data_IF_000818771899
#
_entry.id   IF_000818771899
#
_cell.length_a   1.000
_cell.length_b   1.000
_cell.length_c   1.000
_cell.angle_alpha   90.00
_cell.angle_beta   90.00
_cell.angle_gamma   90.00
#
_symmetry.space_group_name_H-M   'P 1'
#
loop_
_entity.id
_entity.type
_entity.pdbx_description
1 polymer ?
#
# COMPACT_ATOMS: atom_id res chain seq x y z
N UNK A 1 9.20 -11.57 8.61
CA UNK A 1 9.02 -12.12 7.59
C UNK A 1 8.78 -13.67 7.67
N UNK A 2 7.95 -13.73 6.92
CA UNK A 2 7.20 -15.52 7.21
C UNK A 2 8.18 -16.01 6.00
N UNK A 3 9.32 -16.56 6.07
CA UNK A 3 10.25 -17.26 4.92
C UNK A 3 9.51 -18.83 4.93
N UNK A 4 8.49 -19.12 5.75
CA UNK A 4 8.50 -20.73 6.05
C UNK A 4 7.23 -20.70 5.94
N UNK A 5 6.33 -19.97 5.98
CA UNK A 5 4.61 -20.59 5.82
C UNK A 5 4.02 -20.33 3.80
N UNK A 6 4.92 -19.45 3.09
CA UNK A 6 4.86 -19.57 1.80
C UNK A 6 3.75 -18.42 1.17
N UNK A 7 3.13 -17.69 2.57
CA UNK A 7 2.45 -16.63 2.27
C UNK A 7 2.90 -15.24 1.05
N UNK A 8 4.18 -15.68 0.97
CA UNK A 8 4.17 -14.80 -0.25
C UNK A 8 3.99 -15.22 -1.63
N UNK A 9 3.28 -16.58 -2.03
CA UNK A 9 2.64 -17.08 -2.71
C UNK A 9 1.19 -16.99 -3.21
N UNK A 10 0.90 -15.82 -3.93
CA UNK A 10 -0.64 -15.64 -4.19
C UNK A 10 -0.57 -16.29 -5.64
N UNK A 11 -2.33 -16.62 -5.93
CA UNK A 11 -3.26 -16.46 -6.96
C UNK A 11 -2.82 -16.23 -8.00
N UNK A 12 -1.92 -14.82 -8.09
CA UNK A 12 -1.79 -13.94 -9.11
C UNK A 12 -0.19 -14.07 -9.07
N UNK A 13 0.93 -14.79 -8.57
CA UNK A 13 2.28 -14.92 -8.83
C UNK A 13 2.31 -16.46 -8.76
N UNK A 14 1.77 -17.64 -8.24
CA UNK A 14 2.25 -19.18 -7.62
C UNK A 14 2.53 -19.73 -9.56
N UNK A 15 1.84 -19.17 -10.52
CA UNK A 15 2.62 -19.39 -11.77
C UNK A 15 4.25 -19.66 -11.79
N UNK A 16 4.65 -18.38 -11.31
CA UNK A 16 6.20 -18.15 -10.94
C UNK A 16 6.97 -18.87 -10.14
N UNK A 17 6.50 -19.71 -9.30
CA UNK A 17 6.89 -20.61 -8.15
C UNK A 17 6.84 -21.94 -8.47
N UNK A 18 5.80 -22.73 -9.43
CA UNK A 18 5.56 -23.80 -9.65
C UNK A 18 7.21 -24.20 -10.87
N UNK A 19 7.69 -25.33 -10.55
CA UNK A 19 8.47 -25.79 -11.13
C UNK A 19 7.57 -27.78 -11.29
N UNK A 20 6.86 -28.28 -12.15
CA UNK A 20 6.54 -29.25 -12.34
C UNK A 20 5.19 -29.75 -11.40
N UNK A 21 4.86 -28.63 -11.09
CA UNK A 21 3.32 -28.97 -10.05
C UNK A 21 3.84 -28.87 -8.78
N UNK A 22 5.82 -28.37 -8.31
CA UNK A 22 5.39 -28.31 -6.73
C UNK A 22 5.93 -26.57 -6.63
N UNK A 23 5.94 -26.32 -5.45
CA UNK A 23 6.72 -24.93 -4.85
C UNK A 23 8.25 -25.15 -4.71
N UNK A 24 8.92 -24.25 -5.34
CA UNK A 24 10.40 -24.29 -5.29
C UNK A 24 10.77 -24.01 -3.75
N UNK A 25 11.07 -25.29 -3.12
CA UNK A 25 11.66 -25.14 -1.49
C UNK A 25 12.92 -25.96 -1.60
N UNK A 26 13.70 -25.36 -0.40
CA UNK A 26 14.57 -25.73 -0.01
C UNK A 26 14.45 -27.21 0.59
N UNK A 27 15.43 -27.67 0.60
CA UNK A 27 15.50 -29.11 1.63
C UNK A 27 14.66 -29.34 3.11
N UNK A 28 14.87 -28.61 3.42
CA UNK A 28 14.43 -27.70 5.14
C UNK A 28 13.12 -27.71 4.69
N UNK A 29 12.43 -27.45 3.11
CA UNK A 29 10.64 -27.41 3.15
C UNK A 29 10.58 -26.04 3.15
N UNK A 30 11.65 -25.10 3.06
CA UNK A 30 11.57 -23.74 2.96
C UNK A 30 11.45 -22.69 1.54
N UNK A 31 10.86 -21.76 1.44
CA UNK A 31 10.65 -21.27 0.00
C UNK A 31 12.46 -20.47 -0.30
N UNK A 32 12.74 -20.88 -1.36
CA UNK A 32 13.91 -20.92 -1.87
C UNK A 32 13.97 -19.20 -1.80
N UNK A 33 15.32 -18.71 -1.26
CA UNK A 33 15.91 -17.27 -1.47
C UNK A 33 15.51 -16.83 -2.54
N UNK A 34 16.55 -16.82 -3.70
CA UNK A 34 16.10 -16.66 -4.96
C UNK A 34 14.78 -16.78 -5.52
N UNK A 35 13.90 -17.39 -5.07
CA UNK A 35 12.46 -17.50 -5.38
C UNK A 35 11.96 -16.06 -5.37
N UNK A 36 11.58 -16.31 -3.90
CA UNK A 36 11.72 -14.77 -3.03
C UNK A 36 12.19 -13.31 -3.25
N UNK A 37 13.00 -13.83 -3.94
CA UNK A 37 14.11 -12.16 -4.99
C UNK A 37 12.97 -12.26 -6.43
N UNK A 38 13.07 -13.32 -6.69
CA UNK A 38 12.14 -13.38 -8.22
C UNK A 38 10.94 -13.09 -8.36
N UNK A 39 9.79 -13.26 -7.14
CA UNK A 39 8.72 -12.65 -6.79
C UNK A 39 8.37 -11.35 -6.97
N UNK A 40 9.47 -10.94 -5.63
CA UNK A 40 9.10 -9.63 -5.61
C UNK A 40 9.74 -8.84 -6.94
N UNK A 41 10.70 -8.95 -7.39
CA UNK A 41 11.14 -8.42 -8.72
C UNK A 41 10.00 -8.20 -9.56
N UNK A 42 9.37 -9.62 -9.93
CA UNK A 42 8.27 -9.64 -10.72
C UNK A 42 7.41 -8.66 -10.11
N UNK A 43 6.87 -8.77 -9.02
CA UNK A 43 5.53 -7.96 -8.41
C UNK A 43 6.11 -6.71 -9.05
N UNK A 44 7.43 -6.29 -8.39
CA UNK A 44 7.65 -4.65 -8.44
C UNK A 44 7.90 -4.13 -10.38
N UNK A 45 8.09 -5.14 -11.10
CA UNK A 45 7.94 -5.18 -12.59
C UNK A 45 6.50 -4.36 -12.97
N UNK A 46 5.53 -5.24 -12.42
CA UNK A 46 4.31 -5.17 -12.42
C UNK A 46 3.36 -3.97 -12.08
N UNK A 47 3.88 -3.80 -10.77
CA UNK A 47 3.82 -2.34 -9.87
C UNK A 47 4.13 -0.99 -10.91
N UNK A 48 5.35 -1.01 -11.30
CA UNK A 48 5.71 -0.22 -12.18
C UNK A 48 4.67 0.14 -13.31
N UNK A 49 4.15 -1.07 -13.97
CA UNK A 49 3.22 -1.10 -15.09
C UNK A 49 1.77 -0.27 -14.35
N UNK A 50 0.98 -1.21 -13.62
CA UNK A 50 0.23 -0.96 -12.57
C UNK A 50 0.23 1.18 -12.33
N UNK A 51 1.29 1.62 -11.77
CA UNK A 51 1.74 2.89 -11.83
C UNK A 51 1.42 3.93 -13.11
N UNK A 52 2.50 3.17 -14.21
CA UNK A 52 2.30 4.01 -15.43
C UNK A 52 0.71 4.15 -16.13
N UNK A 53 -0.32 3.09 -15.48
CA UNK A 53 -1.34 3.44 -16.06
C UNK A 53 -2.47 4.11 -15.18
N UNK A 54 -2.15 4.24 -14.08
CA UNK A 54 -2.55 5.55 -12.97
C UNK A 54 -2.22 6.88 -13.47
N UNK A 55 -0.83 6.87 -13.82
CA UNK A 55 -0.35 8.06 -14.45
C UNK A 55 -0.58 8.70 -15.76
N UNK A 56 -0.97 7.48 -16.52
CA UNK A 56 -1.69 7.87 -17.84
C UNK A 56 -3.11 8.40 -17.93
N UNK A 57 -4.09 7.83 -17.13
CA UNK A 57 -5.13 7.92 -16.52
C UNK A 57 -5.31 9.65 -15.92
N UNK A 58 -4.42 10.07 -14.87
CA UNK A 58 -4.49 10.76 -14.15
C UNK A 58 -5.19 10.42 -12.93
N UNK A 59 -5.11 9.47 -12.35
CA UNK A 59 -5.69 9.18 -11.32
C UNK A 59 -4.22 8.61 -10.18
N UNK A 60 -4.98 9.52 -9.07
CA UNK A 60 -4.16 9.22 -7.81
C UNK A 60 -4.47 8.37 -7.22
N UNK A 61 -3.89 7.07 -6.70
CA UNK A 61 -3.97 5.86 -6.73
C UNK A 61 -3.28 5.54 -4.80
N UNK A 62 -4.55 4.82 -4.04
CA UNK A 62 -3.96 5.27 -2.59
C UNK A 62 -4.55 3.60 -1.87
N UNK A 63 -3.38 3.13 -1.33
CA UNK A 63 -3.56 1.35 -0.84
C UNK A 63 -3.89 2.00 0.54
N UNK A 64 -5.24 1.59 1.03
CA UNK A 64 -5.19 1.44 2.62
C UNK A 64 -4.66 0.41 3.14
N UNK A 65 -3.92 0.44 4.24
CA UNK A 65 -4.18 -1.29 4.52
C UNK A 65 -4.22 -1.01 6.53
N UNK A 66 -4.43 -2.38 7.00
CA UNK A 66 -4.57 -2.27 8.43
C UNK A 66 -5.01 -3.62 8.96
N UNK A 67 -5.51 -3.58 9.91
CA UNK A 67 -6.08 -4.98 11.01
C UNK A 67 -7.39 -5.14 10.70
N UNK A 68 -8.00 -6.30 10.63
CA UNK A 68 -9.53 -6.10 10.60
C UNK A 68 -10.56 -5.49 11.32
N UNK A 69 -11.28 -5.41 10.97
CA UNK A 69 -11.83 -3.99 11.45
C UNK A 69 -11.51 -2.81 11.82
N UNK A 70 -10.65 -2.85 11.45
CA UNK A 70 -9.85 -1.15 11.43
C UNK A 70 -11.33 0.12 11.38
N UNK A 71 -11.44 -0.22 10.34
CA UNK A 71 -12.89 0.44 9.59
C UNK A 71 -12.72 1.35 8.46
N UNK A 72 -11.76 0.15 7.81
CA UNK A 72 -11.35 0.09 6.04
C UNK A 72 -12.46 0.99 4.89
N UNK A 73 -13.79 0.26 5.05
CA UNK A 73 -14.60 0.28 4.40
C UNK A 73 -15.74 1.10 4.68
N UNK A 74 -15.75 1.52 6.03
CA UNK A 74 -16.49 2.84 6.46
C UNK A 74 -15.95 4.07 6.37
N UNK A 75 -14.43 3.61 6.24
CA UNK A 75 -13.64 5.34 5.89
C UNK A 75 -14.04 5.28 4.58
N UNK A 76 -14.15 4.13 3.86
CA UNK A 76 -14.21 4.77 2.08
C UNK A 76 -15.88 4.98 2.18
N UNK A 77 -16.73 4.43 2.45
CA UNK A 77 -17.94 4.74 2.11
C UNK A 77 -18.53 6.53 2.79
N UNK A 78 -17.89 6.82 4.02
CA UNK A 78 -17.47 8.15 4.46
C UNK A 78 -17.23 9.20 3.71
N UNK A 79 -15.97 8.90 2.99
CA UNK A 79 -15.09 9.48 1.43
C UNK A 79 -16.07 9.72 0.97
N UNK A 80 -16.41 8.83 0.00
CA UNK A 80 -17.35 8.47 -0.96
C UNK A 80 -18.34 9.70 -0.66
N UNK A 81 -19.39 9.45 0.43
CA UNK A 81 -20.16 10.63 0.71
C UNK A 81 -19.72 11.84 0.41
N UNK A 82 -18.74 12.17 0.93
CA UNK A 82 -18.26 13.98 1.07
C UNK A 82 -17.80 14.33 -0.72
N UNK A 83 -16.60 13.19 -0.99
CA UNK A 83 -16.21 13.91 -1.99
C UNK A 83 -16.79 12.82 -3.11
N UNK A 84 -17.46 12.22 -3.07
CA UNK A 84 -18.28 12.04 -4.81
C UNK A 84 -18.88 12.96 -5.39
N UNK A 85 -19.64 13.94 -5.05
CA UNK A 85 -20.45 15.07 -5.58
C UNK A 85 -19.08 15.64 -6.83
N UNK A 86 -17.85 15.68 -6.06
CA UNK A 86 -16.88 16.77 -6.69
C UNK A 86 -15.48 15.79 -7.46
N UNK A 87 -15.30 14.47 -6.93
CA UNK A 87 -14.61 13.42 -6.99
C UNK A 87 -14.71 12.37 -7.54
N UNK A 88 -14.39 11.83 -8.66
CA UNK A 88 -14.91 10.36 -9.61
C UNK A 88 -13.44 9.50 -8.30
N UNK A 89 -14.82 8.41 -7.70
CA UNK A 89 -14.20 7.25 -7.19
C UNK A 89 -14.27 5.94 -7.55
N UNK A 90 -13.53 5.19 -7.78
CA UNK A 90 -13.37 3.61 -7.78
C UNK A 90 -12.58 3.16 -6.52
N UNK A 91 -13.18 1.71 -6.37
CA UNK A 91 -12.21 0.84 -5.33
C UNK A 91 -11.82 -0.63 -5.75
N UNK A 92 -10.87 -0.91 -5.64
CA UNK A 92 -10.43 -2.13 -5.33
C UNK A 92 -10.31 -2.91 -4.22
N UNK A 93 -11.08 -3.87 -3.68
CA UNK A 93 -11.60 -4.42 -2.35
C UNK A 93 -10.76 -5.76 -2.69
N UNK A 94 -9.95 -5.86 -1.37
CA UNK A 94 -9.33 -7.28 -1.50
C UNK A 94 -9.75 -7.91 -0.26
N UNK A 95 -10.53 -8.79 -0.23
CA UNK A 95 -11.00 -9.97 0.81
C UNK A 95 -10.99 -11.19 0.53
N UNK A 96 -10.92 -12.21 1.95
CA UNK A 96 -10.82 -13.51 1.69
C UNK A 96 -11.47 -14.17 0.58
N UNK A 97 -12.99 -14.12 0.93
CA UNK A 97 -14.11 -15.01 0.62
C UNK A 97 -15.40 -13.92 0.25
N UNK A 98 -15.80 -12.68 0.42
CA UNK A 98 -16.97 -12.01 0.69
C UNK A 98 -17.22 -11.10 -0.27
N UNK A 99 -18.31 -11.01 -1.10
CA UNK A 99 -18.44 -9.44 -1.70
C UNK A 99 -19.22 -8.01 -0.99
N UNK A 100 -19.39 -8.62 0.66
CA UNK A 100 -20.30 -7.76 0.85
C UNK A 100 -19.81 -6.06 1.19
N UNK A 101 -18.46 -6.14 0.99
CA UNK A 101 -17.63 -4.86 1.13
C UNK A 101 -17.63 -4.08 -0.25
N UNK A 102 -17.39 -5.04 -1.19
CA UNK A 102 -17.50 -4.41 -2.75
C UNK A 102 -19.16 -4.04 -2.91
N UNK A 103 -20.00 -4.56 -3.02
CA UNK A 103 -21.67 -4.22 -2.88
C UNK A 103 -21.98 -3.49 -2.31
N UNK A 104 -21.66 -2.74 -1.28
CA UNK A 104 -21.55 -1.90 -0.08
C UNK A 104 -21.14 -0.48 -0.61
N UNK A 105 -19.56 -0.51 -1.21
CA UNK A 105 -19.14 0.96 -2.12
C UNK A 105 -20.46 0.91 -3.62
N UNK A 106 -20.39 -0.25 -4.26
CA UNK A 106 -21.28 0.10 -5.68
C UNK A 106 -22.88 0.56 -4.95
N UNK A 107 -23.02 -0.30 -3.89
CA UNK A 107 -24.74 0.88 -3.02
C UNK A 107 -24.13 2.61 -3.24
N UNK A 108 -23.13 3.22 -3.42
CA UNK A 108 -22.52 4.36 -3.20
C UNK A 108 -22.39 4.94 -4.57
N UNK A 109 -22.70 4.36 -5.74
CA UNK A 109 -22.63 4.83 -6.70
C UNK A 109 -21.30 4.85 -7.69
N UNK A 110 -20.07 3.81 -7.06
CA UNK A 110 -19.17 3.91 -7.55
C UNK A 110 -18.71 2.97 -7.66
N UNK A 111 -17.82 2.66 -9.02
CA UNK A 111 -17.21 1.69 -9.56
C UNK A 111 -16.73 0.88 -8.14
N UNK A 112 -17.15 -0.42 -8.06
CA UNK A 112 -15.85 -1.04 -7.12
C UNK A 112 -15.76 -2.30 -7.84
N UNK A 113 -14.29 -3.62 -7.79
CA UNK A 113 -13.97 -4.32 -8.23
C UNK A 113 -13.57 -5.45 -6.80
N UNK A 114 -14.25 -6.46 -6.66
CA UNK A 114 -13.62 -7.31 -5.58
C UNK A 114 -13.02 -8.58 -5.82
N UNK A 115 -11.17 -8.13 -5.38
CA UNK A 115 -10.40 -9.11 -5.37
C UNK A 115 -10.42 -10.50 -4.39
N UNK A 116 -11.01 -11.81 -4.59
CA UNK A 116 -11.07 -12.99 -3.64
C UNK A 116 -9.59 -13.30 -3.77
N UNK A 117 -9.21 -12.89 -2.65
CA UNK A 117 -7.78 -13.44 -2.16
C UNK A 117 -7.76 -15.18 -2.26
N UNK A 118 -8.51 -15.86 -1.70
CA UNK A 118 -8.85 -16.84 -1.17
C UNK A 118 -7.76 -16.93 0.33
N UNK A 119 -6.75 -17.66 0.44
CA UNK A 119 -5.87 -18.01 1.43
C UNK A 119 -4.51 -16.98 1.32
N UNK A 120 -4.89 -16.14 0.37
CA UNK A 120 -3.26 -14.92 0.37
C UNK A 120 -3.72 -13.99 1.85
N UNK A 121 -2.96 -13.42 2.24
CA UNK A 121 -3.20 -12.08 3.59
C UNK A 121 -2.70 -11.45 3.07
N UNK A 122 -2.79 -10.56 1.59
CA UNK A 122 -2.42 -9.32 0.87
C UNK A 122 -2.69 -9.59 -0.55
N UNK A 123 -2.58 -8.38 -1.04
CA UNK A 123 -2.86 -8.18 -2.73
C UNK A 123 -1.40 -8.34 -3.21
N UNK A 124 -1.21 -8.43 -4.36
CA UNK A 124 -0.08 -8.28 -5.40
C UNK A 124 -0.52 -7.39 -6.38
N UNK A 125 0.69 -6.91 -7.06
CA UNK A 125 0.33 -5.97 -8.39
C UNK A 125 -0.02 -6.73 -9.56
N UNK A 126 -0.17 -8.28 -9.75
CA UNK A 126 -1.02 -8.90 -10.55
C UNK A 126 -2.22 -8.92 -10.67
N UNK A 127 -2.43 -8.99 -9.16
CA UNK A 127 -4.31 -9.07 -8.60
C UNK A 127 -4.92 -7.65 -8.83
N UNK A 128 -4.06 -6.74 -8.61
CA UNK A 128 -4.63 -5.28 -8.93
C UNK A 128 -4.90 -5.48 -10.16
N UNK A 129 -3.80 -5.56 -10.78
CA UNK A 129 -3.88 -5.28 -12.54
C UNK A 129 -4.89 -5.87 -13.25
N UNK A 130 -5.15 -7.44 -13.05
CA UNK A 130 -6.26 -7.91 -13.28
C UNK A 130 -7.94 -7.13 -13.00
N UNK A 131 -7.83 -6.41 -11.93
CA UNK A 131 -8.75 -6.18 -11.39
C UNK A 131 -9.09 -4.80 -12.68
N UNK A 132 -8.25 -4.03 -12.78
CA UNK A 132 -8.06 -2.59 -13.45
C UNK A 132 -8.43 -3.19 -15.16
N UNK A 133 -8.80 -4.03 -15.12
CA UNK A 133 -9.65 -4.45 -16.55
C UNK A 133 -11.17 -4.68 -16.37
N UNK A 134 -11.50 -4.61 -15.47
CA UNK A 134 -12.67 -4.43 -15.00
C UNK A 134 -13.23 -2.70 -14.64
N UNK A 135 -12.13 -1.81 -14.68
CA UNK A 135 -12.34 -0.40 -13.90
C UNK A 135 -12.23 0.88 -15.29
N UNK A 136 -13.32 1.20 -14.96
CA UNK A 136 -13.08 2.40 -16.55
C UNK A 136 -12.25 3.49 -16.00
N UNK A 137 -10.92 3.26 -16.38
CA UNK A 137 -10.22 4.68 -15.31
C UNK A 137 -10.18 6.21 -16.03
N UNK A 138 -11.02 6.18 -17.05
CA UNK A 138 -11.34 7.30 -18.24
C UNK A 138 -12.08 7.94 -17.15
N UNK A 139 -11.57 9.41 -16.80
CA UNK A 139 -12.31 10.11 -15.45
C UNK A 139 -12.26 9.90 -14.17
N UNK A 140 -11.87 8.70 -13.56
CA UNK A 140 -11.20 8.62 -12.39
C UNK A 140 -10.17 9.23 -11.86
N UNK A 141 -10.46 10.42 -11.02
CA UNK A 141 -9.76 11.13 -10.23
C UNK A 141 -8.63 10.04 -8.71
N UNK A 142 -9.43 9.30 -8.09
CA UNK A 142 -9.25 8.91 -7.34
C UNK A 142 -9.48 7.59 -7.15
N UNK A 143 -8.75 6.22 -7.01
CA UNK A 143 -8.79 4.68 -6.95
C UNK A 143 -8.19 4.76 -5.52
N UNK A 144 -8.70 4.26 -4.78
CA UNK A 144 -8.62 3.24 -3.34
C UNK A 144 -8.45 1.80 -3.81
N UNK A 145 -7.27 1.11 -3.15
CA UNK A 145 -6.95 -0.15 -3.31
C UNK A 145 -7.41 -0.47 -1.86
N UNK A 146 -8.63 -1.17 -1.23
CA UNK A 146 -8.89 -1.71 0.42
C UNK A 146 -7.79 -3.04 0.30
N UNK A 147 -6.51 -3.18 0.74
CA UNK A 147 -5.92 -3.87 0.68
C UNK A 147 -6.31 -5.00 2.20
N UNK A 148 -6.24 -6.59 1.93
CA UNK A 148 -6.76 -7.48 3.27
C UNK A 148 -6.42 -6.89 4.69
N UNK A 149 -7.28 -7.26 5.12
CA UNK A 149 -7.14 -6.84 7.11
C UNK A 149 -5.66 -7.88 7.65
N UNK A 150 -4.91 -7.32 7.77
CA UNK A 150 -3.63 -7.96 7.68
C UNK A 150 -2.32 -6.77 8.40
N UNK A 151 -1.83 -6.82 9.06
CA UNK A 151 -0.70 -5.39 9.66
C UNK A 151 0.62 -6.25 9.36
N UNK A 152 0.68 -7.54 8.25
CA UNK A 152 2.28 -7.51 8.22
C UNK A 152 2.50 -7.89 6.59
N UNK A 153 2.06 -8.66 5.82
CA UNK A 153 1.99 -8.83 4.44
C UNK A 153 1.87 -7.76 3.75
N UNK A 154 0.88 -6.77 3.93
CA UNK A 154 0.21 -6.12 2.97
C UNK A 154 1.41 -4.57 2.63
N UNK A 155 2.36 -4.52 3.53
CA UNK A 155 3.29 -3.30 3.39
C UNK A 155 4.52 -3.98 2.88
N UNK A 156 4.94 -4.93 2.68
CA UNK A 156 5.76 -5.89 1.46
C UNK A 156 5.75 -5.92 0.02
N UNK A 157 4.38 -5.43 -0.23
CA UNK A 157 4.11 -5.73 -1.69
C UNK A 157 3.63 -4.01 -2.30
N UNK A 158 4.78 -3.70 -3.54
CA UNK A 158 4.22 -2.46 -4.14
C UNK A 158 2.78 -2.99 -5.06
N UNK A 159 1.77 -2.70 -5.17
CA UNK A 159 0.47 -2.70 -6.14
C UNK A 159 0.91 -1.37 -6.99
N UNK A 160 1.76 -0.62 -7.27
CA UNK A 160 1.58 0.52 -8.20
C UNK A 160 0.65 1.64 -7.74
N UNK A 161 0.34 1.62 -6.46
CA UNK A 161 -0.32 3.22 -5.89
C UNK A 161 0.89 4.04 -5.38
N UNK A 162 0.54 5.43 -5.39
CA UNK A 162 0.92 7.06 -4.85
C UNK A 162 1.23 7.03 -3.92
N UNK A 163 0.55 6.42 -2.75
CA UNK A 163 0.43 7.05 -1.48
C UNK A 163 -0.23 5.16 -0.35
N UNK A 164 0.70 5.01 0.72
CA UNK A 164 -0.13 4.23 1.35
C UNK A 164 -0.62 4.74 2.63
N UNK A 165 -1.79 4.38 3.01
CA UNK A 165 -2.29 4.68 3.89
C UNK A 165 -2.57 3.63 5.35
N UNK A 166 -2.43 3.55 6.55
CA UNK A 166 -2.54 2.69 7.72
C UNK A 166 -3.42 3.42 8.23
N UNK A 167 -4.30 2.13 8.73
CA UNK A 167 -5.56 2.81 9.66
C UNK A 167 -5.13 1.97 11.03
N UNK A 168 -4.75 2.12 12.00
CA UNK A 168 -5.05 2.04 13.64
C UNK A 168 -6.24 2.46 14.26
N UNK A 169 -7.03 1.64 14.37
CA UNK A 169 -8.42 1.79 15.57
C UNK A 169 -8.08 2.15 16.99
N UNK A 170 -8.86 2.63 17.57
CA UNK A 170 -8.31 3.11 19.01
C UNK A 170 -9.26 1.58 20.26
N UNK A 171 -9.66 0.74 18.92
CA UNK A 171 -9.74 -0.79 20.18
C UNK A 171 -8.90 -1.72 19.83
N UNK A 172 -8.07 -1.15 19.24
CA UNK A 172 -6.47 -1.84 18.63
C UNK A 172 -5.32 -2.03 19.62
N UNK A 173 -5.60 -0.96 20.13
CA UNK A 173 -4.36 -0.86 21.51
C UNK A 173 -3.61 0.42 20.53
N UNK A 174 -2.74 1.15 21.24
CA UNK A 174 -1.76 2.06 20.88
C UNK A 174 -0.29 2.28 20.79
N UNK A 175 -0.09 0.72 21.12
CA UNK A 175 1.10 -0.28 20.67
C UNK A 175 1.47 -0.75 19.94
N UNK A 176 0.52 -0.91 18.68
CA UNK A 176 0.38 -1.47 17.54
C UNK A 176 1.52 -0.75 16.83
N UNK A 177 1.89 0.22 16.41
CA UNK A 177 3.11 0.49 15.96
C UNK A 177 4.51 0.18 15.91
N UNK A 178 4.74 0.00 17.78
CA UNK A 178 6.08 -0.47 18.22
C UNK A 178 5.94 -2.39 17.96
N UNK A 179 4.47 -3.06 17.65
CA UNK A 179 4.47 -4.16 17.44
C UNK A 179 4.35 -4.72 15.77
N UNK A 180 4.35 -4.05 14.91
CA UNK A 180 4.39 -3.83 14.00
C UNK A 180 5.36 -3.13 13.10
N UNK A 181 6.01 -3.01 12.91
CA UNK A 181 6.92 -1.66 12.71
C UNK A 181 6.60 -1.24 11.10
N UNK A 182 6.75 -2.40 10.27
CA UNK A 182 6.84 -2.36 8.81
C UNK A 182 5.68 -1.55 8.32
N UNK A 183 4.75 -1.79 8.68
CA UNK A 183 3.70 -1.86 7.92
C UNK A 183 3.18 0.53 8.14
N UNK A 184 3.72 0.45 10.03
CA UNK A 184 3.34 1.80 10.18
C UNK A 184 4.96 2.73 9.84
N UNK A 185 5.73 2.21 9.56
CA UNK A 185 7.11 2.63 8.84
C UNK A 185 6.44 3.05 7.38
N UNK A 186 6.12 2.27 6.64
CA UNK A 186 5.71 2.18 5.29
C UNK A 186 4.73 3.27 4.81
N UNK A 187 4.24 3.95 5.80
CA UNK A 187 2.84 4.52 6.03
C UNK A 187 3.08 6.06 5.70
N UNK A 188 2.20 6.80 4.45
CA UNK A 188 2.99 8.32 3.71
C UNK A 188 2.01 8.84 5.01
N UNK A 189 0.95 8.45 5.74
CA UNK A 189 -0.40 8.61 6.60
C UNK A 189 -1.23 7.25 7.38
N UNK A 190 -0.98 7.99 8.83
CA UNK A 190 -1.74 7.33 10.15
C UNK A 190 -2.91 7.71 10.41
N UNK A 191 -3.98 7.34 10.15
CA UNK A 191 -5.32 7.67 10.36
C UNK A 191 -5.58 6.21 11.58
N UNK A 192 -5.74 7.34 13.02
CA UNK A 192 -6.53 7.11 14.04
C UNK A 192 -7.73 6.67 13.94
N UNK A 193 -8.44 5.49 13.62
CA UNK A 193 -9.61 5.61 13.39
C UNK A 193 -10.89 5.12 14.21
N UNK A 194 -12.21 5.62 14.54
CA UNK A 194 -12.83 5.23 15.71
C UNK A 194 -12.56 6.28 16.67
N UNK A 195 -12.21 7.03 16.68
CA UNK A 195 -11.76 8.60 17.80
C UNK A 195 -12.97 9.06 18.86
N UNK A 196 -14.30 8.24 17.83
CA UNK A 196 -15.09 8.97 19.03
C UNK A 196 -15.59 7.95 20.21
N UNK A 197 -14.62 6.90 20.25
CA UNK A 197 -14.69 5.97 21.18
C UNK A 197 -13.56 6.39 22.60
N UNK A 198 -12.62 7.55 21.83
CA UNK A 198 -11.50 7.96 22.77
C UNK A 198 -11.97 8.35 24.30
N UNK A 199 -13.17 9.07 24.72
CA UNK A 199 -14.02 9.14 26.02
C UNK A 199 -14.06 7.64 26.69
N UNK A 200 -14.76 6.58 26.55
CA UNK A 200 -14.83 5.45 27.10
C UNK A 200 -14.02 4.52 26.65
N UNK A 201 -12.84 4.81 26.47
CA UNK A 201 -11.58 3.79 26.41
C UNK A 201 -10.12 4.45 26.82
N UNK A 202 -9.92 4.18 28.26
CA UNK A 202 -8.86 4.73 28.62
C UNK A 202 -7.71 4.38 28.61
N UNK A 203 -7.50 2.95 28.16
CA UNK A 203 -6.29 2.41 28.20
C UNK A 203 -5.67 2.87 26.46
N UNK A 204 -6.53 3.49 25.60
CA UNK A 204 -5.78 4.28 24.29
C UNK A 204 -5.67 6.04 24.95
N UNK A 205 -4.09 5.98 24.34
CA UNK A 205 -3.40 7.42 24.19
C UNK A 205 -3.16 7.56 22.98
N UNK A 206 -3.63 8.69 22.37
CA UNK A 206 -3.37 9.02 20.74
C UNK A 206 -1.75 9.58 21.03
N UNK A 207 -1.11 10.19 21.43
CA UNK A 207 -0.28 10.52 21.88
C UNK A 207 0.96 9.64 21.87
N UNK A 208 0.89 8.43 22.84
CA UNK A 208 1.32 7.18 22.87
C UNK A 208 1.72 6.79 21.80
N UNK A 209 0.54 6.15 21.03
CA UNK A 209 0.62 6.09 19.73
C UNK A 209 1.53 6.95 18.56
N UNK A 210 1.40 7.78 18.39
CA UNK A 210 2.34 8.61 18.33
C UNK A 210 3.51 8.74 18.45
N UNK A 211 4.62 8.61 19.65
CA UNK A 211 5.56 8.59 20.06
C UNK A 211 5.96 6.93 19.58
N UNK A 212 5.49 5.67 19.52
CA UNK A 212 5.71 4.90 18.86
C UNK A 212 6.15 5.13 17.15
N UNK A 213 5.10 5.35 16.69
CA UNK A 213 5.24 5.96 15.31
C UNK A 213 6.62 6.85 15.09
N UNK A 214 6.96 7.80 15.40
CA UNK A 214 7.99 8.66 15.54
C UNK A 214 9.30 7.51 15.82
N UNK A 215 9.33 6.71 17.02
CA UNK A 215 10.14 5.85 16.91
C UNK A 215 10.83 4.72 15.91
N UNK A 216 9.88 4.80 15.18
CA UNK A 216 10.20 4.18 14.15
C UNK A 216 11.05 4.98 12.79
N UNK A 217 11.28 6.20 13.19
CA UNK A 217 11.75 7.51 12.29
C UNK A 217 10.62 7.53 11.51
N UNK A 218 9.38 7.23 11.35
CA UNK A 218 8.37 7.62 10.33
C UNK A 218 8.05 9.46 10.73
N UNK A 219 8.21 9.82 9.16
CA UNK A 219 7.75 11.44 9.31
C UNK A 219 6.37 11.53 8.30
N UNK A 220 5.23 10.42 8.78
CA UNK A 220 4.24 10.19 8.40
C UNK A 220 2.86 11.21 9.38
N UNK A 221 2.47 11.90 8.82
CA UNK A 221 1.43 12.39 9.56
C UNK A 221 0.42 11.39 10.45
N UNK A 222 -0.38 12.01 11.57
CA UNK A 222 -1.32 11.01 12.66
C UNK A 222 -2.19 11.57 12.86
N UNK A 223 -3.28 11.26 12.24
CA UNK A 223 -4.60 11.95 12.51
C UNK A 223 -5.52 11.27 12.92
N UNK A 224 -6.58 11.43 14.14
CA UNK A 224 -7.46 11.15 14.62
C UNK A 224 -8.65 11.66 13.89
N UNK A 225 -9.52 10.27 13.40
CA UNK A 225 -10.46 10.38 12.57
C UNK A 225 -11.90 9.91 13.57
N UNK A 226 -13.06 9.96 12.66
CA UNK A 226 -14.14 9.10 12.99
C UNK A 226 -15.33 9.58 12.48
N UNK A 227 -15.67 8.68 11.68
CA UNK A 227 -16.71 8.52 10.38
C UNK A 227 -18.27 8.44 11.47
N UNK A 228 -18.40 8.48 12.40
CA UNK A 228 -19.62 8.69 13.31
C UNK A 228 -19.78 10.04 13.46
N UNK A 229 -18.59 11.41 13.88
CA UNK A 229 -19.35 12.49 14.32
C UNK A 229 -18.70 13.36 13.17
N UNK A 230 -19.64 14.47 12.85
CA UNK A 230 -19.95 15.40 12.10
C UNK A 230 -18.55 16.26 12.21
N UNK A 231 -17.50 16.58 11.03
CA UNK A 231 -16.53 17.31 11.18
C UNK A 231 -14.95 16.38 11.96
N UNK A 232 -14.79 15.52 12.40
CA UNK A 232 -14.05 14.60 12.94
C UNK A 232 -13.30 13.73 11.32
N UNK A 233 -13.95 13.39 10.34
CA UNK A 233 -13.25 12.92 9.52
C UNK A 233 -12.30 14.10 8.74
N UNK A 234 -12.56 15.66 8.63
CA UNK A 234 -12.11 16.62 8.35
C UNK A 234 -10.33 16.30 7.66
N UNK A 235 -9.40 16.33 8.86
CA UNK A 235 -8.21 15.72 8.98
C UNK A 235 -8.14 14.66 7.20
N UNK A 236 -8.33 13.96 7.28
CA UNK A 236 -8.18 12.79 6.32
C UNK A 236 -8.81 13.40 5.16
N UNK A 237 -10.12 14.14 4.58
CA UNK A 237 -10.31 14.93 3.59
C UNK A 237 -9.52 16.20 3.15
N UNK A 238 -9.26 16.77 4.18
CA UNK A 238 -7.44 17.86 3.86
C UNK A 238 -6.66 17.05 2.87
N UNK A 239 -6.31 15.91 3.70
CA UNK A 239 -5.34 15.17 3.30
C UNK A 239 -5.23 15.08 1.87
N UNK A 240 -6.02 14.63 1.39
CA UNK A 240 -6.63 13.61 0.16
C UNK A 240 -6.76 14.83 -1.27
N UNK A 241 -7.21 16.10 -0.40
CA UNK A 241 -7.53 17.11 -1.36
C UNK A 241 -6.20 17.80 -1.88
N UNK A 242 -4.77 17.60 -0.72
CA UNK A 242 -3.69 17.82 -0.65
C UNK A 242 -2.97 17.36 -1.98
N UNK A 243 -3.28 16.15 -1.49
CA UNK A 243 -2.45 15.34 -2.37
C UNK A 243 -3.50 14.87 -3.97
N UNK A 244 -4.73 14.80 -4.28
CA UNK A 244 -4.98 15.20 -5.65
C UNK A 244 -4.41 16.32 -6.45
N UNK A 245 -4.68 17.61 -5.72
CA UNK A 245 -3.53 18.79 -5.87
C UNK A 245 -2.66 18.82 -6.68
N UNK A 246 -1.43 17.57 -5.66
CA UNK A 246 -0.44 17.63 -5.93
C UNK A 246 -0.22 16.47 -7.03
N UNK A 247 -0.75 15.88 -7.09
CA UNK A 247 -0.75 14.92 -8.51
C UNK A 247 -1.24 15.13 -9.54
N UNK A 248 -1.88 16.84 -9.68
CA UNK A 248 -1.97 17.15 -11.03
C UNK A 248 -1.04 18.51 -11.34
N UNK A 249 -0.51 18.88 -10.24
CA UNK A 249 0.82 19.23 -10.61
C UNK A 249 2.07 18.61 -10.94
N UNK A 250 2.39 17.44 -10.82
CA UNK A 250 3.67 16.18 -11.08
C UNK A 250 3.00 16.56 -12.09
N UNK A 251 2.14 15.62 -12.56
CA UNK A 251 1.18 15.20 -14.08
C UNK A 251 1.53 16.29 -14.73
N UNK A 252 1.23 17.31 -14.85
CA UNK A 252 1.41 18.62 -15.44
C UNK A 252 3.34 18.87 -15.78
N UNK A 253 4.13 17.93 -14.65
CA UNK A 253 5.04 18.37 -15.18
C UNK A 253 6.22 16.80 -15.75
N UNK A 254 5.20 16.04 -15.80
CA UNK A 254 5.46 14.66 -16.22
C UNK A 254 6.28 13.53 -15.14
N UNK A 255 5.75 13.59 -13.70
CA UNK A 255 6.22 13.30 -12.84
C UNK A 255 5.40 12.39 -12.22
N UNK A 256 6.04 11.17 -11.65
CA UNK A 256 5.03 10.72 -10.67
C UNK A 256 5.75 10.31 -9.44
N UNK A 257 4.84 10.14 -8.29
CA UNK A 257 5.03 9.71 -7.13
C UNK A 257 4.52 8.49 -6.81
N UNK A 258 5.90 8.27 -5.22
CA UNK A 258 5.77 6.79 -5.02
C UNK A 258 5.59 6.79 -3.76
N UNK A 259 5.02 6.11 -2.86
CA UNK A 259 5.21 5.95 -1.06
C UNK A 259 6.76 6.04 -0.99
N UNK A 260 6.63 7.14 0.50
CA UNK A 260 8.12 7.39 0.60
C UNK A 260 8.67 6.74 1.48
N UNK A 261 8.52 5.12 2.05
CA UNK A 261 9.54 4.28 2.05
C UNK A 261 8.50 2.85 1.26
N UNK A 262 9.69 2.45 0.58
CA UNK A 262 9.35 0.94 -0.62
C UNK A 262 9.51 -0.19 0.46
N UNK A 263 8.66 -1.19 0.03
CA UNK A 263 8.76 -2.16 0.82
C UNK A 263 9.86 -3.12 0.82
N UNK A 264 11.29 -2.98 0.51
CA UNK A 264 12.42 -3.39 0.98
C UNK A 264 13.13 -2.48 2.07
N UNK A 265 12.08 -1.47 2.48
CA UNK A 265 12.21 -0.27 3.18
C UNK A 265 13.46 0.95 2.98
N UNK A 266 13.76 0.43 1.86
CA UNK A 266 14.65 1.90 0.92
C UNK A 266 14.02 3.48 1.07
N UNK A 267 14.40 4.35 1.45
CA UNK A 267 13.82 5.96 1.55
C UNK A 267 14.06 6.19 -0.39
N UNK A 268 12.62 6.36 -0.89
CA UNK A 268 13.11 7.13 -2.24
C UNK A 268 13.67 8.47 -1.60
N UNK A 269 14.64 8.58 -2.15
CA UNK A 269 15.21 10.16 -2.32
C UNK A 269 14.72 10.66 -3.13
N UNK A 270 14.18 12.06 -2.71
CA UNK A 270 13.02 13.03 -3.51
C UNK A 270 13.85 13.35 -4.60
N UNK A 271 13.83 13.41 -5.71
CA UNK A 271 13.99 13.91 -7.19
C UNK A 271 15.93 13.53 -7.41
N UNK A 272 16.29 12.80 -7.19
CA UNK A 272 17.68 11.86 -7.95
C UNK A 272 17.07 12.51 -9.53
N UNK A 273 18.08 13.36 -9.99
CA UNK A 273 18.08 14.07 -11.72
C UNK A 273 18.63 12.52 -12.12
N UNK A 274 18.24 12.30 -13.13
CA UNK A 274 18.95 11.46 -14.11
C UNK A 274 20.20 11.99 -14.48
N UNK A 275 21.45 11.86 -14.47
CA UNK A 275 22.44 12.22 -15.02
C UNK A 275 23.49 11.70 -14.42
N UNK A 276 24.37 10.96 -14.54
CA UNK A 276 25.70 10.66 -14.57
C UNK A 276 25.89 9.14 -14.97
N UNK A 277 26.28 8.61 -15.96
CA UNK A 277 27.05 7.40 -16.08
C UNK A 277 28.16 7.61 -16.06
N UNK A 278 29.00 7.08 -14.91
CA UNK A 278 30.25 7.18 -14.46
C UNK A 278 30.59 5.76 -14.86
N UNK A 279 31.20 5.67 -15.78
CA UNK A 279 32.28 4.58 -16.20
C UNK A 279 33.63 3.98 -15.25
N UNK A 280 33.17 3.11 -14.56
CA UNK A 280 34.48 2.67 -13.49
C UNK A 280 35.37 1.82 -14.97
N UNK A 281 36.72 2.48 -14.95
CA UNK A 281 37.48 2.18 -15.61
C UNK A 281 38.69 1.13 -14.82
N UNK A 282 38.53 0.15 -15.17
CA UNK A 282 39.60 -0.61 -15.04
C UNK A 282 40.96 -0.51 -15.16
N UNK A 283 41.59 -0.08 -14.52
CA UNK A 283 43.13 0.16 -14.56
C UNK A 283 43.85 -1.02 -14.16
N UNK A 284 43.85 -1.69 -15.15
CA UNK A 284 45.06 -3.09 -15.13
C UNK A 284 46.85 -2.18 -14.76
N UNK A 285 46.76 -2.75 -13.35
CA UNK A 285 48.34 -2.93 -13.26
C UNK A 285 49.08 -3.75 -13.67
N UNK A 286 49.58 -3.47 -15.15
CA UNK A 286 50.84 -4.76 -15.36
C UNK A 286 52.16 -5.16 -14.53
N UNK A 287 52.40 -5.58 -13.74
CA UNK A 287 53.31 -5.75 -13.08
C UNK A 287 54.60 -6.05 -13.84
N UNK A 288 55.82 -5.29 -13.85
CA UNK A 288 57.11 -4.90 -14.51
C UNK A 288 58.03 -5.67 -13.28
N UNK A 289 58.34 -7.02 -13.72
CA UNK A 289 59.53 -8.06 -13.08
C UNK A 289 60.97 -7.08 -13.56
N UNK A 290 61.44 -7.17 -12.55
CA UNK A 290 63.19 -7.15 -12.64
C UNK A 290 63.54 -7.73 -11.70
N UNK A 291 64.47 -8.08 -12.57
CA UNK A 291 66.22 -8.67 -12.28
C UNK A 291 66.49 -9.48 -10.97
#
# INVERSE_FOLDING_TARGET
>A
MCDTCGCNITPGNEHLVRDGGRHARTEDGRAAVSVLRNLLTENDRQARHNREHFDRHGVLAINLMSSPGAGKTRLLEATIEVLGPSCRIAVIEGDLETENDAERIRAKGVQAVQIATGSACHLDAHMVHQALHQIDLDGIDLLFIENVGNLVCPASFDLGQHRNVTLLSVPEGDDKPAKYPVIFRAADLVLCTKGDLLPVLEDFDPERAERHLRALASVAPFDVVSTRRPGELEPWLIWLRDELQAQDTRRALGRTIHPLIQPDGALLHGDAQEGEHHGHGHFHQAAQSHG
#
